data_IF_440862211174
#
_entry.id   IF_440862211174
#
_cell.length_a   1.000
_cell.length_b   1.000
_cell.length_c   1.000
_cell.angle_alpha   90.00
_cell.angle_beta   90.00
_cell.angle_gamma   90.00
#
_symmetry.space_group_name_H-M   'P 1'
#
loop_
_entity.id
_entity.type
_entity.pdbx_description
1 polymer ?
#
# COMPACT_ATOMS: atom_id res chain seq x y z
N UNK A 1 -38.08 1.58 -5.60
CA UNK A 1 -36.77 1.94 -4.67
C UNK A 1 -36.04 2.95 -4.75
N UNK A 2 -35.73 3.93 -4.55
CA UNK A 2 -34.78 4.24 -4.89
C UNK A 2 -33.22 4.20 -5.36
N UNK A 3 -32.51 4.19 -5.95
CA UNK A 3 -31.15 3.91 -6.13
C UNK A 3 -29.97 4.54 -5.05
N UNK A 4 -29.10 3.80 -4.10
CA UNK A 4 -28.04 4.23 -3.46
C UNK A 4 -27.26 4.74 -3.88
N UNK A 5 -26.75 6.21 -3.68
CA UNK A 5 -25.59 6.55 -4.08
C UNK A 5 -24.70 6.03 -4.43
N UNK A 6 -24.23 5.12 -4.20
CA UNK A 6 -23.22 3.52 -4.38
C UNK A 6 -23.42 2.85 -6.12
N UNK A 7 -24.94 2.75 -5.84
CA UNK A 7 -25.76 2.06 -7.00
C UNK A 7 -25.67 3.07 -8.67
N UNK A 8 -25.57 4.39 -7.89
CA UNK A 8 -25.87 5.48 -9.17
C UNK A 8 -24.28 5.68 -9.44
N UNK A 9 -23.37 5.76 -8.47
CA UNK A 9 -21.65 5.76 -8.86
C UNK A 9 -21.15 4.54 -9.26
N UNK A 10 -21.93 3.43 -9.23
CA UNK A 10 -21.44 2.34 -9.94
C UNK A 10 -22.28 2.25 -11.74
N UNK A 11 -22.83 2.65 -11.27
CA UNK A 11 -23.58 3.02 -13.00
C UNK A 11 -23.25 3.68 -14.14
N UNK A 12 -22.81 5.42 -13.31
CA UNK A 12 -21.62 6.10 -13.70
C UNK A 12 -20.57 5.91 -14.13
N UNK A 13 -19.84 4.67 -13.29
CA UNK A 13 -18.46 3.90 -13.25
C UNK A 13 -18.86 3.50 -14.84
N UNK A 14 -19.81 2.24 -14.85
CA UNK A 14 -20.30 1.90 -15.81
C UNK A 14 -20.04 2.43 -17.96
N UNK A 15 -20.89 3.89 -17.19
CA UNK A 15 -20.86 4.77 -18.35
C UNK A 15 -19.78 5.47 -18.97
N UNK A 16 -18.75 5.42 -17.87
CA UNK A 16 -17.52 5.94 -18.00
C UNK A 16 -16.33 5.04 -19.03
N UNK A 17 -16.37 3.82 -18.50
CA UNK A 17 -15.40 2.89 -18.86
C UNK A 17 -16.08 2.42 -20.52
N UNK A 18 -17.40 2.96 -20.84
CA UNK A 18 -17.63 3.09 -22.25
C UNK A 18 -17.66 3.63 -23.27
N UNK A 19 -17.18 5.00 -22.59
CA UNK A 19 -16.84 6.31 -23.35
C UNK A 19 -15.01 5.90 -23.33
N UNK A 20 -14.66 5.55 -22.20
CA UNK A 20 -13.22 5.66 -22.19
C UNK A 20 -12.39 4.57 -23.16
N UNK A 21 -13.36 3.39 -23.26
CA UNK A 21 -12.51 2.45 -24.80
C UNK A 21 -12.86 3.07 -25.45
N UNK A 22 -13.00 3.78 -26.55
CA UNK A 22 -12.61 4.33 -27.53
C UNK A 22 -11.31 5.14 -27.69
N UNK A 23 -10.96 5.49 -26.38
CA UNK A 23 -9.83 6.18 -26.60
C UNK A 23 -8.15 5.48 -26.07
N UNK A 24 -9.04 3.94 -25.42
CA UNK A 24 -7.84 3.12 -25.14
C UNK A 24 -7.82 2.59 -26.36
N UNK A 25 -8.41 2.03 -26.97
CA UNK A 25 -8.57 1.64 -28.77
C UNK A 25 -7.14 2.40 -29.26
N UNK A 26 -6.73 3.94 -29.11
CA UNK A 26 -5.67 4.43 -30.16
C UNK A 26 -4.51 4.58 -29.13
N UNK A 27 -4.59 4.10 -28.16
CA UNK A 27 -3.37 3.54 -27.67
C UNK A 27 -2.41 2.25 -28.25
N UNK A 28 -1.29 2.39 -28.56
CA UNK A 28 -0.85 1.13 -29.12
C UNK A 28 -0.85 -0.30 -28.46
N UNK A 29 -0.47 -0.01 -27.14
CA UNK A 29 -0.98 -1.53 -26.29
C UNK A 29 -1.73 -2.15 -26.40
N UNK A 30 -3.58 -1.28 -26.52
CA UNK A 30 -5.01 -1.81 -26.87
C UNK A 30 -5.27 -2.12 -28.16
N UNK A 31 -4.42 -1.37 -29.05
CA UNK A 31 -5.36 -0.95 -30.55
C UNK A 31 -6.01 -2.10 -31.49
N UNK A 32 -5.22 -3.63 -31.10
CA UNK A 32 -5.67 -4.49 -31.57
C UNK A 32 -6.38 -5.74 -30.88
N UNK A 33 -6.42 -5.14 -29.11
CA UNK A 33 -6.80 -6.37 -28.29
C UNK A 33 -8.32 -5.83 -27.75
N UNK A 34 -8.72 -5.01 -27.34
CA UNK A 34 -9.63 -4.52 -27.14
C UNK A 34 -10.79 -4.66 -28.03
N UNK A 35 -11.15 -5.48 -27.90
CA UNK A 35 -12.56 -6.24 -28.60
C UNK A 35 -13.41 -7.03 -28.25
N UNK A 36 -14.98 -6.56 -28.26
CA UNK A 36 -15.67 -7.23 -27.96
C UNK A 36 -16.64 -6.61 -25.76
N UNK A 37 -16.87 -7.63 -25.66
CA UNK A 37 -17.41 -7.32 -24.30
C UNK A 37 -15.98 -6.84 -23.18
N UNK A 38 -16.00 -5.92 -22.05
CA UNK A 38 -14.91 -5.29 -21.46
C UNK A 38 -14.49 -6.47 -20.66
N UNK A 39 -15.20 -7.63 -19.90
CA UNK A 39 -14.63 -8.78 -19.32
C UNK A 39 -13.97 -9.72 -20.49
N UNK A 40 -14.22 -9.52 -21.34
CA UNK A 40 -12.95 -10.79 -22.62
C UNK A 40 -12.01 -9.59 -23.03
N UNK A 41 -11.98 -8.64 -21.98
CA UNK A 41 -10.56 -8.38 -22.72
C UNK A 41 -9.12 -8.46 -21.85
N UNK A 42 -8.33 -8.93 -22.41
CA UNK A 42 -7.25 -9.31 -22.00
C UNK A 42 -6.45 -9.01 -20.54
N UNK A 43 -6.23 -9.86 -19.82
CA UNK A 43 -5.47 -9.16 -18.78
C UNK A 43 -4.01 -8.69 -18.95
N UNK A 44 -3.56 -7.50 -18.33
CA UNK A 44 -2.26 -7.46 -19.06
C UNK A 44 -1.51 -7.14 -17.43
N UNK A 45 -0.05 -7.44 -17.56
CA UNK A 45 0.74 -7.69 -16.39
C UNK A 45 2.29 -6.50 -16.39
N UNK A 46 2.75 -6.95 -16.05
CA UNK A 46 4.37 -5.66 -16.13
C UNK A 46 5.17 -6.47 -17.32
N UNK A 47 5.21 -7.23 -17.53
CA UNK A 47 5.63 -7.41 -18.75
C UNK A 47 5.16 -6.93 -20.04
N UNK A 48 3.83 -6.81 -19.98
CA UNK A 48 2.93 -5.80 -21.59
C UNK A 48 3.56 -4.57 -20.94
N UNK A 49 3.20 -3.83 -19.92
CA UNK A 49 4.16 -2.70 -19.77
C UNK A 49 5.17 -2.16 -20.02
N UNK A 50 5.97 -3.54 -19.98
CA UNK A 50 7.66 -3.02 -20.29
C UNK A 50 7.73 -3.30 -21.76
N UNK A 51 7.17 -4.10 -22.34
CA UNK A 51 7.46 -4.45 -23.80
C UNK A 51 7.21 -3.41 -24.92
N UNK A 52 8.38 -2.85 -25.17
CA UNK A 52 8.14 -1.58 -26.18
C UNK A 52 8.15 -0.19 -25.32
N UNK A 53 8.19 -0.11 -24.09
CA UNK A 53 7.99 1.37 -23.69
C UNK A 53 8.94 2.19 -23.72
N UNK A 54 8.62 3.34 -24.14
CA UNK A 54 7.20 3.98 -24.21
C UNK A 54 6.57 4.17 -25.40
N UNK A 55 6.59 3.43 -26.43
CA UNK A 55 5.79 3.16 -27.60
C UNK A 55 4.69 2.15 -27.60
N UNK A 56 4.79 1.74 -26.17
CA UNK A 56 3.28 0.40 -26.12
C UNK A 56 2.35 1.75 -25.72
N UNK A 57 2.38 2.97 -24.92
CA UNK A 57 1.58 4.14 -24.85
C UNK A 57 1.83 5.66 -25.76
N UNK A 58 2.47 5.69 -26.16
CA UNK A 58 2.99 6.67 -26.80
C UNK A 58 2.85 6.90 -28.03
N UNK A 59 1.97 7.81 -28.88
CA UNK A 59 1.88 8.01 -29.82
C UNK A 59 3.04 7.99 -31.15
N UNK A 60 3.88 7.84 -32.74
CA UNK A 60 4.30 8.18 -32.94
C UNK A 60 5.40 9.67 -33.30
N UNK A 61 4.07 10.24 -33.20
CA UNK A 61 4.20 11.60 -33.28
C UNK A 61 4.23 12.13 -31.61
N UNK A 62 4.86 11.52 -30.73
CA UNK A 62 4.95 11.89 -29.15
C UNK A 62 6.19 11.14 -28.93
N UNK A 63 6.49 11.96 -28.21
CA UNK A 63 8.60 12.33 -28.06
C UNK A 63 8.79 12.35 -26.39
N UNK A 64 8.94 11.13 -25.61
CA UNK A 64 8.85 11.28 -24.19
C UNK A 64 10.01 12.31 -23.59
N UNK A 65 10.90 12.50 -23.97
CA UNK A 65 12.05 13.54 -23.85
C UNK A 65 11.62 14.97 -23.64
N UNK A 66 10.92 14.95 -24.59
CA UNK A 66 10.44 16.38 -24.65
C UNK A 66 9.59 16.93 -23.93
N UNK A 67 8.79 16.03 -23.62
CA UNK A 67 7.26 15.85 -22.27
C UNK A 67 7.90 15.95 -21.08
N UNK A 68 8.50 15.34 -20.91
CA UNK A 68 9.69 15.53 -19.46
C UNK A 68 10.17 16.82 -19.20
N UNK A 69 11.21 17.12 -20.39
CA UNK A 69 11.50 18.24 -20.38
C UNK A 69 10.65 19.46 -20.19
N UNK A 70 9.78 19.54 -20.97
CA UNK A 70 8.52 20.92 -20.69
C UNK A 70 7.42 20.24 -19.57
N UNK A 71 7.79 19.20 -18.84
CA UNK A 71 6.83 19.15 -17.70
C UNK A 71 5.53 18.88 -17.72
N UNK A 72 5.07 18.22 -19.06
CA UNK A 72 4.03 17.73 -19.61
C UNK A 72 3.22 16.61 -18.72
N UNK A 73 4.53 15.77 -18.56
CA UNK A 73 4.20 14.24 -18.16
C UNK A 73 5.49 14.00 -16.95
N UNK A 74 4.89 13.30 -16.01
CA UNK A 74 6.05 13.07 -15.11
C UNK A 74 6.24 11.49 -15.31
N UNK A 75 7.77 10.90 -15.27
CA UNK A 75 7.75 9.54 -15.12
C UNK A 75 8.07 8.93 -13.69
N UNK A 76 7.81 8.20 -13.58
CA UNK A 76 8.20 7.36 -12.48
C UNK A 76 8.36 5.96 -12.65
N UNK A 77 9.25 5.21 -11.05
CA UNK A 77 9.67 4.04 -11.57
C UNK A 77 8.92 3.35 -10.14
N UNK A 78 8.31 2.00 -10.47
CA UNK A 78 7.81 1.39 -9.75
C UNK A 78 9.74 0.70 -8.48
N UNK A 79 9.17 0.94 -7.02
CA UNK A 79 10.20 0.03 -6.38
C UNK A 79 10.73 -1.35 -6.25
N UNK A 80 10.05 -2.10 -7.61
CA UNK A 80 10.87 -3.42 -7.56
C UNK A 80 12.15 -3.71 -8.00
N UNK A 81 12.99 -5.30 -7.85
CA UNK A 81 14.19 -5.40 -8.51
C UNK A 81 14.44 -4.51 -10.29
N UNK A 82 15.52 -4.50 -10.36
CA UNK A 82 16.00 -4.01 -12.06
C UNK A 82 15.02 -4.86 -12.66
N UNK A 83 14.79 -5.69 -12.66
CA UNK A 83 14.15 -6.56 -13.81
C UNK A 83 12.49 -6.91 -13.47
N UNK A 84 11.77 -6.19 -12.52
CA UNK A 84 10.79 -6.12 -11.75
C UNK A 84 10.22 -4.69 -11.91
N UNK A 85 10.85 -3.25 -12.13
CA UNK A 85 10.68 -2.38 -12.01
C UNK A 85 10.02 -2.10 -13.56
N UNK A 86 9.22 -1.32 -13.49
CA UNK A 86 7.98 -0.73 -14.65
C UNK A 86 8.24 1.06 -14.78
N UNK A 87 8.29 1.22 -15.47
CA UNK A 87 8.26 3.06 -16.13
C UNK A 87 6.82 3.11 -15.91
N UNK A 88 6.27 4.02 -15.43
CA UNK A 88 4.85 4.68 -15.57
C UNK A 88 5.06 6.17 -15.84
N UNK A 89 4.21 6.86 -16.19
CA UNK A 89 3.37 7.95 -16.93
C UNK A 89 2.38 8.41 -16.55
N UNK A 90 1.89 9.94 -16.21
CA UNK A 90 1.32 10.10 -15.85
C UNK A 90 1.31 12.10 -16.21
N UNK A 91 0.20 12.55 -16.37
CA UNK A 91 -0.14 13.88 -16.65
C UNK A 91 0.37 14.70 -15.10
N UNK A 92 1.36 15.50 -15.58
CA UNK A 92 1.77 16.42 -14.63
C UNK A 92 0.80 17.04 -13.57
N UNK A 93 0.43 16.81 -12.12
CA UNK A 93 -0.26 16.59 -11.13
C UNK A 93 -1.50 15.94 -11.29
N UNK A 94 -1.83 14.71 -11.74
CA UNK A 94 -2.40 13.61 -12.27
C UNK A 94 -2.27 12.88 -10.48
N UNK A 95 -0.92 12.79 -9.84
CA UNK A 95 -0.66 12.31 -8.54
C UNK A 95 -1.57 13.03 -7.69
N UNK A 96 -1.21 13.86 -7.91
CA UNK A 96 -2.01 15.01 -6.37
C UNK A 96 -3.81 14.93 -6.51
N UNK A 97 -4.40 14.78 -7.93
CA UNK A 97 -5.57 15.04 -8.35
C UNK A 97 -5.90 13.68 -7.51
N UNK A 98 -5.58 12.71 -7.80
CA UNK A 98 -6.39 11.09 -8.11
C UNK A 98 -5.85 10.61 -6.02
N UNK A 99 -5.27 11.64 -5.23
CA UNK A 99 -5.10 11.41 -4.05
C UNK A 99 -5.86 11.93 -3.60
N UNK A 100 -6.23 13.71 -4.19
CA UNK A 100 -7.39 14.13 -3.70
C UNK A 100 -8.97 13.64 -3.14
N UNK A 101 -9.20 12.42 -4.72
CA UNK A 101 -10.34 12.20 -4.31
C UNK A 101 -10.50 10.88 -3.42
N UNK A 102 -9.35 10.09 -3.52
CA UNK A 102 -9.55 9.07 -2.94
C UNK A 102 -9.31 9.46 -1.01
N UNK A 103 -8.57 10.24 -0.47
CA UNK A 103 -8.46 10.96 0.81
C UNK A 103 -10.20 11.80 0.91
N UNK A 104 -11.40 11.91 0.08
CA UNK A 104 -12.65 12.40 0.14
C UNK A 104 -13.60 11.12 0.69
N UNK A 105 -12.95 9.94 0.35
CA UNK A 105 -13.63 8.73 1.19
C UNK A 105 -13.87 8.58 2.15
N UNK A 106 -12.98 9.42 3.14
CA UNK A 106 -12.68 9.27 4.74
C UNK A 106 -13.24 10.67 5.41
N UNK A 107 -14.69 10.87 5.79
CA UNK A 107 -14.74 11.83 6.45
C UNK A 107 -14.47 12.72 7.26
N UNK A 108 -13.32 12.15 8.45
CA UNK A 108 -12.64 12.98 9.34
C UNK A 108 -11.59 13.03 8.58
N UNK A 109 -10.86 12.35 7.68
CA UNK A 109 -9.69 13.05 6.57
C UNK A 109 -10.02 14.27 5.88
N UNK A 110 -11.04 14.07 5.22
CA UNK A 110 -11.90 15.41 4.22
C UNK A 110 -11.92 16.33 5.33
N UNK A 111 -12.49 16.22 6.40
CA UNK A 111 -13.06 17.58 7.54
C UNK A 111 -11.95 17.99 7.72
N UNK A 112 -10.42 17.52 8.39
CA UNK A 112 -9.09 17.81 8.03
C UNK A 112 -8.57 19.09 7.40
N UNK A 113 -8.47 17.93 6.06
CA UNK A 113 -8.17 18.61 4.86
C UNK A 113 -8.53 19.94 4.29
N UNK A 114 -9.91 20.39 4.65
CA UNK A 114 -11.21 21.33 4.66
C UNK A 114 -10.61 22.49 5.52
N UNK A 115 -10.78 21.97 6.87
CA UNK A 115 -10.34 23.09 7.76
C UNK A 115 -8.33 23.77 7.51
N UNK A 116 -7.75 22.95 6.94
CA UNK A 116 -6.56 23.07 6.99
C UNK A 116 -6.21 23.00 5.29
N UNK A 117 -6.70 23.86 4.37
CA UNK A 117 -6.35 23.79 2.75
C UNK A 117 -4.53 23.17 2.58
N UNK A 118 -3.79 23.65 3.44
CA UNK A 118 -2.27 23.78 3.39
C UNK A 118 -1.84 22.70 4.77
N UNK A 119 -2.84 21.37 4.65
CA UNK A 119 -2.17 20.64 5.67
C UNK A 119 -0.81 20.45 5.03
N UNK A 120 0.02 20.31 6.59
CA UNK A 120 1.85 19.71 6.17
C UNK A 120 1.73 18.45 6.64
N UNK A 121 2.24 17.56 5.81
CA UNK A 121 2.77 15.94 5.70
C UNK A 121 3.76 16.17 5.62
N UNK A 122 3.84 15.03 7.02
CA UNK A 122 5.27 14.61 7.24
C UNK A 122 5.18 13.00 7.12
N UNK A 123 6.17 12.65 6.16
CA UNK A 123 6.31 11.34 5.52
C UNK A 123 7.54 10.28 5.93
N UNK A 124 7.72 9.19 6.56
CA UNK A 124 8.31 8.20 7.02
C UNK A 124 8.34 7.09 5.81
N UNK A 125 9.09 6.90 5.06
CA UNK A 125 9.05 5.80 4.14
C UNK A 125 10.20 5.41 3.39
N UNK A 126 10.44 3.93 3.22
CA UNK A 126 11.84 4.29 2.69
C UNK A 126 12.00 5.01 1.34
N UNK A 127 13.38 5.18 1.76
CA UNK A 127 14.33 6.19 0.98
C UNK A 127 13.97 5.99 -0.71
N UNK A 128 14.01 4.88 -1.12
CA UNK A 128 13.60 4.05 -2.40
C UNK A 128 12.80 4.48 -2.97
N UNK A 129 11.18 4.60 -1.91
CA UNK A 129 9.51 4.55 -2.17
C UNK A 129 9.68 5.87 -2.53
N UNK A 130 10.40 7.31 -2.85
CA UNK A 130 9.43 8.70 -1.91
C UNK A 130 9.94 8.97 -3.47
N UNK A 131 9.96 8.48 -4.37
CA UNK A 131 10.36 9.19 -5.77
C UNK A 131 11.14 10.55 -6.12
N UNK A 132 11.42 10.99 -4.67
CA UNK A 132 12.24 12.09 -5.34
C UNK A 132 13.68 12.26 -4.98
N UNK A 133 13.77 11.09 -5.01
CA UNK A 133 15.82 11.25 -4.83
C UNK A 133 15.89 9.43 -4.33
N UNK A 134 17.34 8.56 -4.74
CA UNK A 134 18.25 7.12 -4.07
C UNK A 134 19.16 8.42 -3.47
N UNK A 135 18.74 8.82 -2.01
CA UNK A 135 19.17 9.26 -0.87
C UNK A 135 20.28 8.42 -0.46
N UNK A 136 21.44 8.35 -1.20
CA UNK A 136 23.00 7.53 -0.39
C UNK A 136 23.55 8.79 0.51
N UNK A 137 23.07 9.29 0.58
CA UNK A 137 23.74 10.56 1.66
C UNK A 137 23.01 11.03 2.96
N UNK A 138 23.03 11.72 3.41
CA UNK A 138 22.18 12.84 4.38
C UNK A 138 21.87 14.11 4.05
N UNK A 139 20.65 14.55 3.53
CA UNK A 139 20.27 15.38 3.42
C UNK A 139 19.88 16.56 4.13
N UNK A 140 19.74 18.00 3.54
CA UNK A 140 19.36 19.11 4.83
C UNK A 140 17.57 18.86 4.72
N UNK A 141 17.18 19.06 5.89
CA UNK A 141 15.65 19.77 5.92
C UNK A 141 15.19 19.93 4.93
N UNK A 142 15.43 20.95 4.06
CA UNK A 142 15.04 22.02 2.89
C UNK A 142 14.87 21.29 1.81
N UNK A 143 16.15 20.50 1.63
CA UNK A 143 15.94 19.40 -0.15
C UNK A 143 14.89 18.16 0.23
N UNK A 144 14.34 17.92 1.87
CA UNK A 144 13.77 17.26 1.78
C UNK A 144 12.05 17.75 1.90
N UNK A 145 11.75 18.91 1.80
CA UNK A 145 10.38 19.18 2.08
C UNK A 145 10.64 19.66 0.33
N UNK A 146 8.84 19.49 0.11
CA UNK A 146 8.12 19.31 -1.19
C UNK A 146 7.31 19.90 -0.89
N UNK A 147 6.84 21.06 -0.87
CA UNK A 147 5.17 21.94 -0.87
C UNK A 147 5.27 21.77 0.79
N UNK A 148 3.94 21.55 0.81
CA UNK A 148 3.45 20.98 2.57
C UNK A 148 4.01 19.78 2.70
N UNK A 149 4.91 18.86 2.04
CA UNK A 149 5.53 17.69 2.90
C UNK A 149 7.18 17.54 3.42
N UNK A 150 7.14 16.96 4.41
CA UNK A 150 8.69 16.84 4.89
C UNK A 150 8.73 15.50 4.80
N UNK A 151 9.52 14.85 4.21
CA UNK A 151 10.23 13.39 3.74
C UNK A 151 10.91 13.57 4.73
N UNK A 152 10.81 13.12 6.04
CA UNK A 152 11.85 12.87 7.46
C UNK A 152 12.52 11.41 7.17
N UNK A 153 12.28 10.73 7.10
CA UNK A 153 12.94 9.25 7.19
C UNK A 153 14.47 9.26 5.80
N UNK A 154 15.60 9.25 6.62
CA UNK A 154 16.83 8.47 5.73
C UNK A 154 17.08 7.48 5.46
N UNK A 155 17.00 6.62 6.39
CA UNK A 155 17.04 4.93 6.50
C UNK A 155 16.26 4.34 5.90
N UNK A 156 17.06 3.32 5.21
CA UNK A 156 16.61 1.65 4.62
C UNK A 156 15.84 1.09 5.32
N UNK A 157 16.36 0.23 6.60
CA UNK A 157 16.17 -0.52 7.76
C UNK A 157 15.77 0.25 9.10
N UNK A 158 14.31 0.16 9.38
CA UNK A 158 14.07 1.32 10.39
C UNK A 158 14.87 0.63 12.32
N UNK A 159 15.44 -0.88 11.74
CA UNK A 159 15.58 -1.55 13.29
C UNK A 159 17.18 -0.82 13.61
N UNK A 160 17.59 -0.31 12.71
CA UNK A 160 19.14 0.05 12.46
C UNK A 160 18.75 1.80 12.98
N UNK A 161 18.05 2.51 12.94
CA UNK A 161 17.90 4.00 13.27
C UNK A 161 18.71 3.59 14.51
N UNK A 162 19.64 4.56 15.04
CA UNK A 162 20.54 4.91 16.31
C UNK A 162 19.44 5.81 16.69
N UNK A 163 19.71 6.17 17.96
CA UNK A 163 18.94 7.02 18.99
C UNK A 163 19.11 8.64 18.54
N UNK A 164 20.18 8.91 17.78
CA UNK A 164 20.60 10.65 17.16
C UNK A 164 19.46 10.86 16.07
N UNK A 165 19.81 9.68 15.28
CA UNK A 165 18.91 9.70 13.84
C UNK A 165 17.09 9.68 14.20
N UNK A 166 17.27 9.11 15.52
CA UNK A 166 15.57 9.30 15.64
C UNK A 166 14.98 10.13 16.41
N UNK A 167 15.91 10.66 17.20
CA UNK A 167 15.65 12.24 17.86
C UNK A 167 15.63 13.62 16.92
N UNK A 168 16.31 13.31 16.01
CA UNK A 168 16.52 14.27 14.54
C UNK A 168 15.34 14.18 14.19
N UNK A 169 14.24 13.15 13.55
CA UNK A 169 13.30 12.55 13.30
C UNK A 169 12.48 13.01 14.25
N UNK A 170 11.80 13.41 15.27
CA UNK A 170 11.15 13.76 16.40
C UNK A 170 11.23 15.02 16.25
N UNK A 171 12.70 15.72 16.50
CA UNK A 171 12.65 17.28 16.49
C UNK A 171 12.20 18.14 15.00
N UNK A 172 12.45 17.75 13.83
CA UNK A 172 11.95 17.95 12.90
C UNK A 172 10.47 17.84 12.17
N UNK A 173 9.70 16.84 13.13
CA UNK A 173 8.39 16.25 12.93
C UNK A 173 7.92 17.15 13.97
N UNK A 174 8.09 17.26 14.80
CA UNK A 174 7.90 18.76 15.82
C UNK A 174 7.45 20.24 15.22
N UNK A 175 8.84 20.34 15.10
CA UNK A 175 9.57 22.09 14.52
C UNK A 175 8.62 22.46 12.76
N UNK A 176 8.20 21.12 12.63
CA UNK A 176 7.31 21.31 10.91
C UNK A 176 5.74 21.32 11.33
N UNK A 177 5.78 21.16 12.79
CA UNK A 177 4.10 20.51 12.96
C UNK A 177 3.03 20.07 12.12
N UNK A 178 3.21 19.22 11.80
CA UNK A 178 2.19 18.44 10.31
C UNK A 178 0.64 18.43 10.80
N UNK A 179 -0.41 18.42 10.56
CA UNK A 179 -1.82 17.93 10.60
C UNK A 179 -1.75 16.59 10.31
N UNK A 180 -0.99 15.78 9.70
CA UNK A 180 -0.71 14.64 9.54
C UNK A 180 0.20 14.04 9.41
N UNK A 181 0.12 12.86 10.19
CA UNK A 181 1.58 11.67 9.66
C UNK A 181 1.04 10.67 8.32
N UNK A 182 2.36 10.59 7.38
CA UNK A 182 1.99 9.38 6.05
C UNK A 182 2.89 8.49 6.16
N UNK A 183 2.48 7.44 6.57
CA UNK A 183 3.80 6.38 7.24
C UNK A 183 3.88 5.11 6.50
N UNK A 184 4.65 5.15 6.08
CA UNK A 184 5.33 3.22 6.10
C UNK A 184 4.76 2.20 7.68
N UNK A 185 3.96 1.39 7.31
CA UNK A 185 3.39 1.00 8.83
C UNK A 185 4.27 0.63 9.74
N UNK A 186 5.71 -0.31 9.04
CA UNK A 186 7.25 -0.58 9.53
C UNK A 186 7.75 0.14 10.32
N UNK A 187 8.20 1.32 9.02
CA UNK A 187 9.04 2.89 9.88
C UNK A 187 8.66 3.48 10.60
N UNK A 188 6.64 3.47 10.67
CA UNK A 188 6.16 4.18 11.47
C UNK A 188 5.88 3.87 12.85
N UNK A 189 5.92 2.31 12.95
CA UNK A 189 5.90 1.66 14.22
C UNK A 189 6.70 1.80 15.02
N UNK A 190 8.08 1.63 14.19
CA UNK A 190 9.49 1.74 15.00
C UNK A 190 9.68 2.65 15.34
N UNK A 191 9.23 4.01 14.93
CA UNK A 191 9.80 5.30 15.75
C UNK A 191 8.59 5.53 16.24
N UNK A 192 7.39 5.03 16.42
CA UNK A 192 7.01 5.31 17.41
C UNK A 192 6.71 4.90 18.55
N UNK A 193 7.66 3.85 18.50
CA UNK A 193 7.97 2.96 19.95
C UNK A 193 9.51 3.85 20.58
N UNK A 194 9.93 4.27 19.42
CA UNK A 194 10.92 5.18 20.19
C UNK A 194 10.11 6.57 20.76
N UNK A 195 9.05 7.59 20.03
CA UNK A 195 8.58 8.17 20.86
C UNK A 195 7.70 8.05 22.52
N UNK A 196 7.26 6.77 22.17
CA UNK A 196 6.54 6.43 23.76
C UNK A 196 7.59 6.24 24.39
N UNK A 197 9.14 5.50 24.41
CA UNK A 197 10.07 5.39 25.29
C UNK A 197 10.54 6.59 26.22
N UNK A 198 10.60 8.14 24.85
CA UNK A 198 10.91 9.67 25.25
C UNK A 198 9.78 10.41 25.44
N UNK A 199 8.44 9.85 25.67
CA UNK A 199 7.26 10.43 26.05
C UNK A 199 7.05 12.01 25.15
N UNK A 200 7.49 11.33 23.56
CA UNK A 200 7.07 12.48 22.79
C UNK A 200 5.46 12.71 22.02
N UNK A 201 4.94 13.59 21.93
CA UNK A 201 4.05 13.68 21.31
C UNK A 201 3.78 14.76 19.93
N UNK A 202 2.69 14.64 19.40
CA UNK A 202 2.75 16.18 17.88
C UNK A 202 1.20 16.31 18.18
N UNK A 203 0.66 17.22 19.18
CA UNK A 203 -0.40 17.70 18.95
C UNK A 203 -1.36 18.18 17.90
N UNK A 204 -0.31 18.51 16.90
CA UNK A 204 -0.70 19.03 15.75
C UNK A 204 -0.82 17.83 14.74
N UNK A 205 -0.93 16.91 14.76
CA UNK A 205 -1.37 15.70 14.13
C UNK A 205 -3.21 15.00 14.42
N UNK A 206 -3.42 15.44 13.45
CA UNK A 206 -5.11 15.12 13.54
C UNK A 206 -4.90 13.67 13.47
N UNK A 207 -4.56 12.82 12.24
CA UNK A 207 -4.64 11.24 11.93
C UNK A 207 -3.27 10.46 11.08
N UNK A 208 -3.33 9.60 11.23
CA UNK A 208 -2.37 8.50 10.96
C UNK A 208 -2.35 8.24 9.43
N UNK A 209 -1.99 8.35 8.58
CA UNK A 209 -2.22 7.34 7.37
C UNK A 209 -0.96 6.44 6.79
N UNK A 210 -1.33 5.28 6.62
CA UNK A 210 -0.51 4.26 6.75
C UNK A 210 -0.73 3.62 5.10
N UNK A 211 0.21 3.36 3.99
CA UNK A 211 0.35 3.23 2.90
C UNK A 211 1.74 2.58 2.27
N UNK A 212 2.01 2.60 1.51
CA UNK A 212 3.71 1.85 0.63
C UNK A 212 3.61 0.54 0.91
N UNK A 213 3.10 -0.04 2.02
CA UNK A 213 3.03 -1.89 2.03
C UNK A 213 2.14 -2.03 3.03
N UNK A 214 1.86 -3.56 3.62
CA UNK A 214 0.74 -4.12 3.99
C UNK A 214 0.68 -3.68 5.33
N UNK A 215 -0.47 -2.68 5.59
CA UNK A 215 -0.50 -2.77 7.31
C UNK A 215 -1.01 -3.88 8.18
N UNK A 216 0.01 -4.16 9.21
CA UNK A 216 -0.98 -5.00 9.86
C UNK A 216 -1.39 -4.52 11.06
N UNK A 217 -2.11 -5.40 12.03
CA UNK A 217 -2.59 -5.05 13.34
C UNK A 217 -1.91 -5.04 14.28
N UNK A 218 -0.50 -5.64 14.09
CA UNK A 218 1.14 -4.96 14.94
C UNK A 218 1.61 -3.98 15.06
N UNK A 219 1.58 -3.45 14.07
CA UNK A 219 1.64 -2.12 13.30
C UNK A 219 0.74 -1.00 13.73
N UNK A 220 -0.32 -1.23 13.47
CA UNK A 220 -1.84 -0.29 13.58
C UNK A 220 -1.75 -0.40 15.10
N UNK A 221 -1.70 -1.15 16.22
CA UNK A 221 -1.91 -1.17 17.31
C UNK A 221 -0.91 -0.08 18.14
N UNK A 222 0.65 -0.30 17.86
CA UNK A 222 1.22 0.59 18.25
C UNK A 222 1.23 2.08 17.79
N UNK A 223 1.07 2.25 16.13
CA UNK A 223 0.82 3.93 15.60
C UNK A 223 -0.79 4.18 17.03
N UNK A 224 -1.79 3.32 17.06
CA UNK A 224 -3.00 4.42 18.15
C UNK A 224 -2.46 4.05 19.11
N UNK A 225 -1.68 3.50 19.77
CA UNK A 225 -1.17 3.56 20.54
C UNK A 225 -0.46 4.57 21.23
N UNK A 226 0.52 5.09 20.14
CA UNK A 226 1.17 5.92 20.85
C UNK A 226 1.16 6.97 20.23
N UNK A 227 0.29 7.56 19.31
CA UNK A 227 -0.04 8.81 18.59
C UNK A 227 -0.94 8.87 19.28
N UNK A 228 -2.00 8.67 19.40
CA UNK A 228 -3.36 8.20 19.96
C UNK A 228 -4.33 9.35 18.96
N UNK A 229 -4.11 9.02 17.78
CA UNK A 229 -5.08 9.98 16.78
C UNK A 229 -5.83 8.21 15.69
N UNK A 230 -6.94 9.02 15.29
CA UNK A 230 -7.11 7.97 14.26
C UNK A 230 -6.00 7.56 13.07
N UNK A 231 -5.93 6.06 13.11
CA UNK A 231 -5.09 4.93 11.76
C UNK A 231 -6.38 4.95 10.72
N UNK A 232 -5.46 5.23 9.42
CA UNK A 232 -6.25 4.79 8.18
C UNK A 232 -5.67 4.31 7.11
N UNK A 233 -6.07 3.29 6.82
CA UNK A 233 -5.36 2.80 5.27
C UNK A 233 -5.52 3.42 3.76
N UNK A 234 -4.52 3.42 3.06
CA UNK A 234 -4.85 3.94 2.17
C UNK A 234 -4.01 3.11 1.52
N UNK A 235 -4.80 2.27 0.09
CA UNK A 235 -4.10 1.38 -0.80
C UNK A 235 -3.78 1.91 -2.20
N UNK A 236 -2.76 1.37 -2.99
CA UNK A 236 -2.48 2.18 -4.11
C UNK A 236 -1.53 1.16 -4.48
N UNK A 237 -0.92 1.47 -5.93
CA UNK A 237 0.51 1.41 -6.48
C UNK A 237 1.17 2.56 -7.17
N UNK A 238 2.30 2.52 -7.58
CA UNK A 238 2.92 3.30 -8.39
C UNK A 238 1.83 3.53 -10.06
N UNK A 239 2.02 2.69 -10.69
CA UNK A 239 1.42 1.98 -12.00
C UNK A 239 0.10 2.57 -11.86
N UNK A 240 -0.74 2.54 -10.82
CA UNK A 240 -2.29 3.18 -10.44
C UNK A 240 -3.04 4.08 -9.81
N UNK A 241 -2.21 4.60 -9.25
CA UNK A 241 -2.02 5.43 -8.05
C UNK A 241 -2.74 5.20 -6.99
N UNK A 242 -3.44 6.19 -5.76
CA UNK A 242 -4.56 5.62 -5.15
C UNK A 242 -5.65 5.18 -5.37
N UNK A 243 -6.18 3.84 -4.70
CA UNK A 243 -7.14 2.91 -5.18
C UNK A 243 -8.39 2.78 -4.02
N UNK A 244 -7.93 2.39 -3.43
CA UNK A 244 -9.03 2.13 -2.03
C UNK A 244 -8.26 2.91 -0.93
N UNK A 245 -9.28 3.47 0.23
CA UNK A 245 -9.23 4.35 1.36
C UNK A 245 -10.16 3.79 2.01
N UNK A 246 -9.71 3.18 3.60
CA UNK A 246 -10.14 3.08 4.93
C UNK A 246 -11.17 3.82 5.34
N UNK A 247 -12.22 4.23 5.21
CA UNK A 247 -12.96 5.45 5.95
C UNK A 247 -13.38 5.36 7.64
N UNK A 248 -13.69 6.25 8.12
CA UNK A 248 -14.10 6.77 9.48
C UNK A 248 -14.56 5.32 10.01
N UNK A 249 -15.04 4.11 9.22
CA UNK A 249 -16.07 3.19 10.21
C UNK A 249 -15.37 1.71 9.96
N UNK A 250 -13.75 2.47 9.30
CA UNK A 250 -13.05 1.07 9.11
C UNK A 250 -13.25 -0.40 7.79
N UNK A 251 -13.97 0.09 6.89
CA UNK A 251 -14.18 -0.30 5.95
C UNK A 251 -13.37 0.57 4.91
N UNK A 252 -12.38 -0.45 4.02
CA UNK A 252 -11.79 0.20 3.12
C UNK A 252 -12.72 0.07 1.41
N UNK A 253 -12.77 1.54 0.98
CA UNK A 253 -13.72 2.00 0.21
C UNK A 253 -12.88 1.78 -1.18
N UNK A 254 -13.49 1.75 -2.30
CA UNK A 254 -13.04 1.79 -3.50
C UNK A 254 -13.26 3.19 -3.86
N UNK A 255 -12.45 3.68 -4.57
CA UNK A 255 -12.61 5.12 -5.39
C UNK A 255 -12.62 5.41 -6.66
N UNK A 256 -14.03 4.88 -6.77
CA UNK A 256 -15.06 4.39 -8.07
C UNK A 256 -14.61 5.74 -9.30
N UNK A 257 -14.20 6.85 -8.98
CA UNK A 257 -13.89 8.20 -9.76
C UNK A 257 -12.05 8.08 -10.45
N UNK A 258 -11.20 6.98 -9.99
CA UNK A 258 -10.06 6.62 -10.14
C UNK A 258 -10.08 5.63 -10.85
N UNK A 259 -10.52 4.57 -10.60
CA UNK A 259 -10.30 3.11 -10.74
C UNK A 259 -11.41 2.25 -11.44
N UNK A 260 -11.82 1.67 -11.64
CA UNK A 260 -12.59 -0.09 -11.54
C UNK A 260 -11.86 -1.33 -11.21
N UNK A 261 -12.18 -1.67 -10.34
CA UNK A 261 -11.86 -2.93 -9.81
C UNK A 261 -12.30 -3.88 -9.92
N UNK A 262 -11.78 -5.41 -10.25
CA UNK A 262 -12.17 -6.85 -10.44
C UNK A 262 -11.10 -7.57 -9.38
N UNK A 263 -11.99 -8.95 -9.16
CA UNK A 263 -11.24 -9.80 -8.66
C UNK A 263 -12.05 -11.04 -9.09
N UNK A 264 -10.68 -11.13 -9.79
CA UNK A 264 -10.62 -12.71 -10.74
C UNK A 264 -10.16 -14.16 -10.37
N UNK A 265 -10.05 -14.70 -10.79
CA UNK A 265 -9.78 -16.39 -9.95
C UNK A 265 -10.05 -16.54 -8.83
N UNK A 266 -10.73 -16.20 -8.47
CA UNK A 266 -11.66 -15.87 -6.69
C UNK A 266 -11.98 -17.62 -6.49
N UNK A 267 -11.23 -17.78 -5.16
CA UNK A 267 -11.01 -19.58 -4.32
C UNK A 267 -12.81 -19.11 -3.90
N UNK A 268 -13.12 -20.31 -3.01
CA UNK A 268 -14.19 -20.23 -2.43
C UNK A 268 -15.05 -19.25 -1.50
N UNK A 269 -13.94 -18.46 -0.91
CA UNK A 269 -13.98 -17.63 0.01
C UNK A 269 -14.03 -16.33 -0.74
N UNK A 270 -13.71 -16.25 -2.14
CA UNK A 270 -13.96 -15.02 -2.96
C UNK A 270 -12.63 -14.05 -2.59
N UNK A 271 -11.57 -15.15 -2.71
CA UNK A 271 -10.17 -14.08 -2.32
C UNK A 271 -9.72 -14.55 -3.74
N UNK A 272 -9.48 -13.64 -4.62
CA UNK A 272 -8.89 -13.78 -5.98
C UNK A 272 -7.92 -12.60 -6.10
N UNK A 273 -7.21 -12.26 -7.71
CA UNK A 273 -6.33 -11.72 -7.92
C UNK A 273 -6.99 -10.16 -8.27
N UNK A 274 -6.54 -9.14 -7.75
CA UNK A 274 -7.09 -7.80 -7.98
C UNK A 274 -6.29 -7.19 -9.40
N UNK A 275 -7.52 -7.11 -10.48
CA UNK A 275 -7.04 -6.31 -11.69
C UNK A 275 -8.07 -4.64 -11.37
N UNK A 276 -6.87 -4.19 -11.80
CA UNK A 276 -7.18 -2.84 -12.08
C UNK A 276 -7.45 -1.83 -13.20
N UNK A 277 -8.82 -1.24 -13.32
CA UNK A 277 -8.51 -0.27 -14.84
C UNK A 277 -8.58 1.29 -14.42
N UNK A 278 -7.74 1.83 -14.82
CA UNK A 278 -7.43 3.89 -14.37
C UNK A 278 -8.97 4.07 -15.51
N UNK A 279 -8.92 4.94 -14.95
CA UNK A 279 -9.63 5.52 -15.53
C UNK A 279 -9.36 7.46 -15.84
N UNK A 280 -8.14 7.57 -15.17
CA UNK A 280 -8.38 8.64 -14.82
C UNK A 280 -6.96 9.27 -15.82
N UNK A 281 -5.57 8.27 -15.80
CA UNK A 281 -4.79 8.41 -16.31
C UNK A 281 -4.82 8.48 -17.77
N UNK A 282 -4.59 9.33 -19.05
CA UNK A 282 -4.73 9.44 -20.19
C UNK A 282 -3.58 9.10 -20.91
N UNK A 283 -1.98 9.47 -20.16
CA UNK A 283 -1.19 8.97 -20.81
C UNK A 283 -0.50 7.79 -21.27
N UNK A 284 -0.59 7.14 -20.11
CA UNK A 284 -0.40 5.01 -19.95
C UNK A 284 -1.67 4.96 -18.85
N UNK A 285 -3.14 4.79 -19.66
CA UNK A 285 -4.30 3.98 -18.65
C UNK A 285 -3.78 2.36 -18.71
N UNK A 286 -4.06 2.30 -17.74
CA UNK A 286 -4.46 0.45 -17.27
C UNK A 286 -5.85 -0.20 -17.84
N UNK A 287 -5.76 -1.05 -18.65
CA UNK A 287 -7.29 -1.93 -18.81
C UNK A 287 -6.75 -3.39 -18.32
N UNK A 288 -7.66 -3.66 -17.29
CA UNK A 288 -7.51 -5.11 -16.78
C UNK A 288 -6.20 -5.55 -16.29
N UNK A 289 -5.24 -4.48 -15.40
CA UNK A 289 -3.99 -4.38 -15.00
C UNK A 289 -4.17 -5.07 -13.87
N UNK A 290 -3.22 -6.41 -13.81
CA UNK A 290 -3.45 -7.86 -12.77
C UNK A 290 -1.72 -7.24 -11.65
N UNK A 291 -2.60 -6.11 -10.40
CA UNK A 291 -1.51 -5.99 -9.44
C UNK A 291 -0.22 -6.46 -8.88
N UNK A 292 -0.78 -7.68 -8.83
CA UNK A 292 -0.14 -8.88 -8.08
C UNK A 292 -0.47 -9.05 -6.75
N UNK A 293 -2.03 -8.32 -6.28
CA UNK A 293 -2.54 -8.50 -4.92
C UNK A 293 -3.52 -9.43 -5.18
N UNK A 294 -3.77 -9.62 -3.72
CA UNK A 294 -5.21 -10.87 -3.69
C UNK A 294 -6.25 -9.47 -2.86
N UNK A 295 -6.76 -9.96 -3.01
CA UNK A 295 -7.84 -9.11 -2.36
C UNK A 295 -9.94 -9.82 -2.65
N UNK A 296 -10.03 -9.62 -1.07
CA UNK A 296 -11.94 -10.11 -1.36
C UNK A 296 -12.29 -8.82 -1.89
N UNK A 297 -13.67 -9.08 -2.79
CA UNK A 297 -14.67 -8.03 -2.33
C UNK A 297 -15.96 -8.21 -1.72
N UNK A 298 -16.26 -6.94 -1.08
CA UNK A 298 -17.67 -7.77 -0.24
C UNK A 298 -18.64 -6.45 -0.46
N UNK A 299 -19.94 -7.11 -0.96
CA UNK A 299 -20.51 -6.35 -1.25
C UNK A 299 -22.14 -5.64 0.06
N UNK A 300 -22.31 -5.04 0.88
CA UNK A 300 -22.87 -4.89 2.05
C UNK A 300 -24.02 -3.78 1.68
N UNK A 301 -25.02 -3.83 2.40
CA UNK A 301 -25.80 -2.61 2.24
C UNK A 301 -24.68 -1.07 2.55
N UNK A 302 -24.38 -0.60 2.68
CA UNK A 302 -23.42 0.38 2.58
C UNK A 302 -22.22 0.57 1.76
N UNK A 303 -22.32 0.04 0.32
CA UNK A 303 -22.35 -0.53 -0.67
C UNK A 303 -20.57 -1.33 -0.90
N UNK A 304 -19.72 -0.87 -1.71
CA UNK A 304 -18.44 -2.34 -2.10
C UNK A 304 -17.56 -1.37 -1.20
N UNK A 305 -17.05 -2.80 -0.23
CA UNK A 305 -15.34 -2.48 0.19
C UNK A 305 -14.51 -3.85 -0.12
N UNK A 306 -13.43 -3.53 0.25
CA UNK A 306 -12.52 -4.93 0.13
C UNK A 306 -11.83 -4.93 1.19
N UNK A 307 -11.37 -6.24 1.11
CA UNK A 307 -9.91 -6.85 2.17
C UNK A 307 -9.15 -7.02 0.90
N UNK A 308 -7.92 -6.34 1.26
CA UNK A 308 -6.36 -6.50 0.82
C UNK A 308 -5.41 -7.57 1.24
N UNK A 309 -5.17 -9.04 1.10
CA UNK A 309 -4.95 -10.02 1.50
C UNK A 309 -3.29 -10.13 1.15
N UNK A 310 -2.86 -9.03 0.75
CA UNK A 310 -1.40 -8.96 0.79
C UNK A 310 -1.00 -9.45 -1.11
N UNK A 311 0.23 -9.93 -1.28
CA UNK A 311 0.94 -10.13 -2.35
C UNK A 311 0.36 -11.86 -3.02
N UNK A 312 -0.07 -11.88 -4.03
CA UNK A 312 -0.04 -13.22 -4.60
C UNK A 312 1.21 -14.21 -4.21
N UNK A 313 2.46 -13.21 -4.92
CA UNK A 313 3.88 -14.52 -4.47
C UNK A 313 3.81 -14.68 -3.02
N UNK A 314 3.55 -14.23 -1.87
CA UNK A 314 3.40 -14.28 -0.43
C UNK A 314 2.75 -15.69 0.32
N UNK A 315 1.91 -15.75 -0.36
CA UNK A 315 1.24 -17.02 0.10
C UNK A 315 1.73 -17.94 0.73
N UNK A 316 1.06 -18.54 2.02
CA UNK A 316 1.32 -19.79 2.24
C UNK A 316 0.70 -21.00 1.81
N UNK A 317 1.05 -22.35 2.27
CA UNK A 317 0.20 -23.04 1.92
C UNK A 317 0.30 -24.27 3.06
N UNK A 318 -1.17 -24.37 2.99
CA UNK A 318 -2.11 -25.12 3.95
C UNK A 318 -1.58 -26.78 3.90
N UNK A 319 -1.83 -27.66 4.85
CA UNK A 319 -1.61 -29.37 4.51
C UNK A 319 -2.60 -29.74 3.63
N UNK A 320 -3.75 -29.19 3.19
CA UNK A 320 -4.57 -29.41 2.41
C UNK A 320 -4.17 -28.85 1.03
N UNK A 321 -3.20 -28.11 0.91
CA UNK A 321 -3.10 -27.59 -0.37
C UNK A 321 -3.66 -26.14 -1.09
N UNK A 322 -4.55 -25.82 -0.01
CA UNK A 322 -5.41 -24.07 0.24
C UNK A 322 -4.30 -23.16 0.78
N UNK A 323 -4.43 -22.32 -0.27
CA UNK A 323 -3.58 -20.74 0.47
C UNK A 323 -3.96 -19.85 1.14
N UNK A 324 -3.24 -19.44 1.91
CA UNK A 324 -3.37 -18.67 3.36
C UNK A 324 -2.41 -17.65 3.10
N UNK A 325 -3.03 -16.36 3.17
CA UNK A 325 -2.96 -15.15 2.35
C UNK A 325 -1.89 -14.34 4.13
N UNK A 326 -1.21 -13.25 3.61
CA UNK A 326 -0.66 -11.92 4.22
C UNK A 326 -1.86 -12.05 5.64
N UNK A 327 -2.74 -11.35 4.92
CA UNK A 327 -3.59 -10.82 6.19
C UNK A 327 -4.75 -12.13 6.77
N UNK A 328 -4.66 -12.74 6.52
CA UNK A 328 -5.13 -14.64 7.03
C UNK A 328 -4.17 -14.63 8.48
N UNK A 329 -2.95 -14.84 7.99
CA UNK A 329 -1.64 -15.23 9.05
C UNK A 329 -1.80 -13.71 10.23
N UNK A 330 -2.01 -12.68 9.36
CA UNK A 330 -2.00 -11.28 10.52
C UNK A 330 -3.54 -11.75 11.30
N UNK A 331 -4.23 -11.86 11.52
CA UNK A 331 -5.56 -12.44 12.21
C UNK A 331 -5.20 -12.95 12.85
N UNK A 332 -4.31 -14.13 13.22
CA UNK A 332 -3.56 -15.00 14.35
C UNK A 332 -2.91 -13.45 15.79
N UNK A 333 -2.82 -13.00 14.74
CA UNK A 333 -2.15 -12.03 16.11
C UNK A 333 -3.14 -10.81 16.52
N UNK A 334 -4.30 -10.96 16.41
CA UNK A 334 -5.48 -10.21 16.81
C UNK A 334 -5.49 -10.17 18.17
N UNK A 335 -5.62 -9.01 18.71
CA UNK A 335 -5.40 -8.60 20.66
C UNK A 335 -4.13 -9.40 20.85
N UNK A 336 -2.99 -9.48 20.34
CA UNK A 336 -1.90 -9.99 20.63
C UNK A 336 -0.96 -8.66 20.95
N UNK A 337 0.21 -8.39 21.93
CA UNK A 337 0.86 -7.48 22.81
C UNK A 337 1.79 -7.86 22.64
N UNK A 338 3.21 -7.25 22.54
CA UNK A 338 4.75 -7.00 22.42
C UNK A 338 5.53 -7.56 21.10
N UNK A 339 4.81 -7.47 20.59
CA UNK A 339 5.60 -7.62 18.72
C UNK A 339 5.13 -6.17 18.53
N UNK A 340 6.98 -6.13 17.90
CA UNK A 340 7.02 -4.79 17.28
C UNK A 340 7.57 -4.84 15.50
N UNK A 341 7.06 -6.40 15.12
CA UNK A 341 7.45 -6.54 14.02
C UNK A 341 7.66 -8.41 13.78
N UNK A 342 7.24 -8.87 12.54
CA UNK A 342 7.18 -10.47 12.46
C UNK A 342 7.17 -10.70 10.93
N UNK A 343 7.53 -11.73 10.97
CA UNK A 343 7.60 -12.37 9.60
C UNK A 343 7.70 -14.30 9.97
N UNK A 344 6.62 -14.41 9.06
CA UNK A 344 6.26 -16.17 8.84
C UNK A 344 6.53 -16.65 8.23
N UNK A 345 7.73 -18.06 7.81
CA UNK A 345 8.66 -18.16 6.86
C UNK A 345 8.04 -19.69 6.63
N UNK A 346 7.75 -20.10 5.21
CA UNK A 346 6.90 -21.64 5.55
C UNK A 346 8.15 -22.20 4.36
N UNK A 347 8.83 -23.19 5.12
CA UNK A 347 9.91 -24.21 4.01
C UNK A 347 9.11 -25.05 2.63
N UNK A 348 9.78 -25.42 1.86
CA UNK A 348 8.89 -26.62 0.79
C UNK A 348 8.57 -27.59 1.74
N UNK A 349 8.97 -28.23 3.02
CA UNK A 349 8.49 -29.41 3.69
C UNK A 349 7.36 -28.99 4.25
N UNK A 350 6.68 -27.60 3.96
CA UNK A 350 5.94 -26.93 5.05
C UNK A 350 5.77 -27.24 6.59
N UNK A 351 7.25 -26.87 7.10
CA UNK A 351 7.60 -26.19 8.26
C UNK A 351 7.21 -24.72 8.61
N UNK A 352 6.94 -24.10 9.61
CA UNK A 352 6.97 -23.10 10.01
C UNK A 352 7.55 -22.15 10.81
N UNK A 353 8.05 -21.14 10.53
CA UNK A 353 8.71 -19.90 11.64
C UNK A 353 8.72 -18.72 11.83
N UNK A 354 8.38 -18.14 13.15
CA UNK A 354 7.93 -17.16 13.24
C UNK A 354 9.23 -16.59 13.82
N UNK A 355 9.67 -15.36 13.08
CA UNK A 355 10.44 -14.70 13.57
C UNK A 355 10.01 -13.53 13.53
N UNK A 356 10.54 -12.77 14.86
CA UNK A 356 9.73 -11.63 15.16
C UNK A 356 10.53 -10.66 16.39
N UNK A 357 10.19 -9.19 16.20
CA UNK A 357 11.23 -7.98 16.82
C UNK A 357 9.99 -8.20 18.30
N UNK A 358 10.62 -7.93 19.45
CA UNK A 358 9.63 -7.07 19.87
C UNK A 358 9.62 -6.02 20.27
N UNK A 359 8.36 -5.51 21.05
CA UNK A 359 7.93 -4.22 21.64
C UNK A 359 9.38 -3.91 22.83
N UNK A 360 9.20 -2.83 23.57
CA UNK A 360 9.95 -2.75 24.72
C UNK A 360 9.70 -3.89 25.95
N UNK A 361 8.73 -4.09 25.87
CA UNK A 361 8.18 -5.71 26.96
C UNK A 361 8.15 -7.08 26.35
N UNK A 362 8.25 -6.69 25.35
CA UNK A 362 8.32 -8.05 24.37
C UNK A 362 6.56 -9.36 24.35
N UNK A 363 6.30 -9.78 23.69
CA UNK A 363 4.98 -10.80 24.44
C UNK A 363 5.70 -11.60 25.32
N UNK A 364 4.64 -12.14 26.10
CA UNK A 364 4.96 -13.29 27.05
C UNK A 364 4.73 -14.26 27.14
N UNK A 365 5.17 -15.43 27.42
CA UNK A 365 4.94 -16.42 26.80
C UNK A 365 3.96 -17.20 26.27
N UNK A 366 2.64 -16.66 27.30
CA UNK A 366 1.00 -17.24 26.86
C UNK A 366 1.24 -16.77 25.50
N UNK A 367 1.11 -15.41 25.41
CA UNK A 367 0.76 -14.22 24.00
C UNK A 367 1.49 -15.37 23.10
N UNK A 368 2.75 -15.39 23.10
CA UNK A 368 3.71 -16.23 21.95
C UNK A 368 2.76 -17.60 21.85
N UNK A 369 2.66 -18.26 22.64
CA UNK A 369 2.12 -19.71 22.91
C UNK A 369 0.77 -19.58 21.59
N UNK A 370 -0.31 -18.50 22.29
CA UNK A 370 -1.38 -18.40 21.45
C UNK A 370 -1.48 -18.08 20.35
N UNK A 371 -0.58 -17.06 19.62
CA UNK A 371 -0.31 -16.53 18.37
C UNK A 371 0.53 -18.06 17.29
N UNK A 372 1.19 -18.48 18.18
CA UNK A 372 1.95 -20.03 17.59
C UNK A 372 1.27 -21.06 17.08
N UNK A 373 -0.12 -21.40 17.88
CA UNK A 373 -1.06 -22.23 17.93
C UNK A 373 -2.08 -21.40 16.89
N UNK A 374 -2.63 -20.59 16.91
CA UNK A 374 -3.33 -19.75 16.21
C UNK A 374 -2.67 -19.89 14.54
N UNK A 375 -1.77 -19.75 14.16
CA UNK A 375 -1.05 -20.03 13.48
C UNK A 375 -1.01 -21.30 12.84
N UNK A 376 -0.52 -22.22 13.57
CA UNK A 376 -0.65 -23.95 13.39
C UNK A 376 -1.91 -24.39 13.12
N UNK A 377 -3.03 -23.92 13.52
CA UNK A 377 -4.37 -24.10 13.22
C UNK A 377 -4.80 -23.63 12.10
N UNK A 378 -4.33 -22.14 11.35
CA UNK A 378 -5.10 -22.31 10.20
C UNK A 378 -4.37 -22.33 9.44
N UNK A 379 -2.50 -23.16 9.24
CA UNK A 379 -2.10 -23.76 8.39
C UNK A 379 -2.29 -25.27 8.25
N UNK A 380 -3.06 -25.86 9.66
CA UNK A 380 -3.20 -27.69 9.98
C UNK A 380 -2.23 -28.30 9.99
N UNK A 381 -1.11 -27.42 9.97
CA UNK A 381 0.20 -28.22 9.99
C UNK A 381 0.03 -29.16 11.65
N UNK A 382 0.39 -30.41 10.79
CA UNK A 382 0.89 -31.54 12.32
C UNK A 382 2.46 -30.72 13.37
N UNK A 383 2.93 -30.05 12.79
CA UNK A 383 4.12 -29.64 13.73
C UNK A 383 3.90 -28.35 14.42
N UNK A 384 4.62 -28.22 15.36
CA UNK A 384 4.44 -26.60 16.02
C UNK A 384 5.07 -25.56 14.92
N UNK A 385 4.85 -24.38 15.63
CA UNK A 385 5.00 -23.28 14.85
C UNK A 385 6.00 -23.01 15.75
N UNK A 386 8.00 -22.90 15.07
CA UNK A 386 8.87 -22.16 16.04
C UNK A 386 9.35 -20.90 15.94
N UNK A 387 9.34 -20.36 17.21
CA UNK A 387 9.30 -19.35 17.14
C UNK A 387 10.82 -18.70 17.72
N UNK A 388 11.58 -17.46 16.95
CA UNK A 388 13.11 -16.60 17.43
C UNK A 388 12.36 -15.55 17.61
N UNK A 389 12.93 -14.72 18.53
CA UNK A 389 13.52 -13.35 18.60
C UNK A 389 14.52 -12.95 18.04
N UNK A 390 14.22 -12.27 17.16
CA UNK A 390 15.35 -11.21 16.48
C UNK A 390 15.78 -9.89 16.99
N UNK A 391 16.07 -9.05 16.32
CA UNK A 391 16.69 -7.93 16.55
C UNK A 391 16.76 -7.16 15.08
N UNK A 392 16.87 -7.94 14.07
CA UNK A 392 16.77 -7.36 12.80
C UNK A 392 16.11 -7.94 11.91
N UNK A 393 15.10 -7.80 11.14
CA UNK A 393 14.31 -8.35 10.01
C UNK A 393 14.72 -7.39 8.97
N UNK A 394 15.45 -7.66 7.95
CA UNK A 394 15.72 -7.01 6.49
C UNK A 394 14.67 -7.04 5.64
N UNK A 395 14.72 -5.83 5.08
CA UNK A 395 13.63 -5.72 3.95
C UNK A 395 13.92 -6.25 2.61
N UNK A 396 13.22 -6.67 1.83
CA UNK A 396 13.31 -6.81 0.64
C UNK A 396 14.26 -5.47 -0.33
N UNK A 397 14.73 -5.88 -1.51
CA UNK A 397 15.90 -4.92 -2.40
C UNK A 397 14.89 -3.28 -2.18
N UNK A 398 13.33 -3.64 -2.67
CA UNK A 398 12.85 -2.38 -2.97
C UNK A 398 12.32 -1.46 -1.49
N UNK A 399 12.74 -2.23 -0.28
CA UNK A 399 12.84 -1.72 1.14
C UNK A 399 11.76 -2.03 1.54
N UNK A 400 10.52 -2.62 1.26
CA UNK A 400 9.61 -2.66 1.79
C UNK A 400 9.80 -4.22 2.20
N UNK A 401 8.88 -4.81 3.87
CA UNK A 401 8.80 -5.53 4.61
C UNK A 401 7.98 -7.16 3.65
N UNK A 402 8.55 -8.16 3.98
CA UNK A 402 7.42 -9.71 3.80
C UNK A 402 6.99 -9.61 5.33
N UNK A 403 5.73 -9.60 5.19
CA UNK A 403 4.85 -10.13 6.89
C UNK A 403 4.53 -11.94 6.56
N UNK A 404 4.62 -12.55 5.14
CA UNK A 404 4.71 -14.03 4.83
C UNK A 404 5.31 -14.21 4.20
N UNK A 405 6.09 -15.56 3.73
CA UNK A 405 6.99 -15.91 2.67
C UNK A 405 6.95 -17.55 2.98
N UNK A 406 6.88 -18.21 1.19
CA UNK A 406 7.49 -19.72 1.44
C UNK A 406 8.83 -19.77 0.98
N UNK A 407 9.46 -20.72 1.27
CA UNK A 407 10.81 -20.75 0.94
C UNK A 407 11.04 -21.59 -0.85
#
# INVERSE_FOLDING_TARGET
MLATPELIAEAAQRSALKTLLARWQRVPLYRDTLRGAFEQFPIIGKAELRRNFPANFLRPDQNLDAMVADSTVELEHTSGSSEERVAVLFARGWWNEQEARVLRLNAEVGWVLNEFPHARRATLVPPVCNGLVCFSNFTSKTSRTVGSTLYVNQARIPFLLDEAELERMAEEITGWSPQFLDLDPVHGAWFALYCERKGIRFPSVKFVLCSYEFESLVHRRILERVFQVPVYNLYGSTEAGHLLMENEHGLTKPCLENVYLETVESDPAGIGSLLVTTLTNEIMPLVRYRTGDLAQRLDQPGGTHYIVHGRARDVLQRADGQRITTWQVDQCFAGSTGFAHYVLRQSEAGQCHLQFIPDAAGPDESVLFQVTEKVRELLRSREPVAAERVNILPPLPSGKFRLTHRA
#
